data_IF_328417660086
#
_entry.id   IF_328417660086
#
_cell.length_a   1.000
_cell.length_b   1.000
_cell.length_c   1.000
_cell.angle_alpha   90.00
_cell.angle_beta   90.00
_cell.angle_gamma   90.00
#
_symmetry.space_group_name_H-M   'P 1'
#
loop_
_entity.id
_entity.type
_entity.pdbx_description
1 polymer ?
#
# COMPACT_ATOMS: atom_id res chain seq x y z
N UNK A 1 23.32 -18.12 6.88
CA UNK A 1 21.75 -18.11 7.65
C UNK A 1 21.60 -18.90 6.57
N UNK A 2 20.34 -19.82 7.22
CA UNK A 2 19.37 -20.80 5.91
C UNK A 2 17.97 -19.54 5.35
N UNK A 3 18.19 -19.21 4.34
CA UNK A 3 17.34 -18.39 4.05
C UNK A 3 15.98 -19.01 3.87
N UNK A 4 15.26 -18.95 4.69
CA UNK A 4 13.46 -20.03 5.11
C UNK A 4 12.70 -18.83 4.52
N UNK A 5 13.17 -17.39 3.95
CA UNK A 5 11.90 -16.70 3.78
C UNK A 5 11.03 -17.05 2.75
N UNK A 6 11.05 -17.65 1.61
CA UNK A 6 10.27 -18.58 0.92
C UNK A 6 9.07 -19.16 1.33
N UNK A 7 8.96 -19.24 2.56
CA UNK A 7 8.00 -20.10 3.19
C UNK A 7 6.71 -19.03 3.63
N UNK A 8 7.56 -17.46 3.74
CA UNK A 8 6.66 -16.18 4.13
C UNK A 8 6.59 -15.15 2.48
N UNK A 9 4.98 -14.69 2.32
CA UNK A 9 4.80 -13.74 1.48
C UNK A 9 5.71 -12.68 1.65
N UNK A 10 6.01 -11.77 0.69
CA UNK A 10 6.76 -10.14 1.12
C UNK A 10 6.15 -9.36 1.94
N UNK A 11 4.45 -9.77 2.22
CA UNK A 11 4.11 -8.81 2.96
C UNK A 11 3.81 -8.99 4.58
N UNK A 12 4.75 -10.00 4.92
CA UNK A 12 4.66 -10.65 6.29
C UNK A 12 5.82 -10.45 7.11
N UNK A 13 6.03 -9.51 7.85
CA UNK A 13 7.37 -9.16 8.61
C UNK A 13 8.48 -10.66 8.60
N UNK A 14 8.04 -11.85 9.40
CA UNK A 14 9.20 -12.95 9.06
C UNK A 14 9.66 -13.09 7.61
N UNK A 15 9.42 -12.37 6.70
CA UNK A 15 9.50 -12.61 4.97
C UNK A 15 11.30 -11.73 5.12
N UNK A 16 11.40 -10.63 5.54
CA UNK A 16 12.34 -9.91 5.71
C UNK A 16 13.50 -9.90 7.02
N UNK A 17 13.21 -10.56 8.46
CA UNK A 17 13.39 -11.16 9.38
C UNK A 17 13.95 -12.80 8.97
N UNK A 18 13.58 -13.17 8.20
CA UNK A 18 14.61 -14.46 7.65
C UNK A 18 15.62 -14.38 6.40
N UNK A 19 15.56 -12.83 5.85
CA UNK A 19 16.65 -12.55 4.87
C UNK A 19 16.15 -12.72 3.55
N UNK A 20 14.98 -12.57 3.22
CA UNK A 20 13.89 -12.29 2.01
C UNK A 20 14.46 -10.72 1.49
N UNK A 21 14.53 -10.61 -0.06
CA UNK A 21 14.66 -9.55 -0.81
C UNK A 21 13.72 -8.65 -0.43
N UNK A 22 14.45 -7.17 -0.29
CA UNK A 22 13.63 -6.52 -0.67
C UNK A 22 13.16 -5.83 -1.52
N UNK A 23 11.91 -6.03 -1.70
CA UNK A 23 10.85 -5.47 -2.73
C UNK A 23 10.53 -4.29 -3.29
N UNK A 24 10.99 -3.81 -4.68
CA UNK A 24 10.69 -2.40 -4.42
C UNK A 24 9.47 -1.93 -4.64
N UNK A 25 9.26 -0.19 -4.56
CA UNK A 25 7.70 -0.36 -4.51
C UNK A 25 6.87 -0.24 -5.83
N UNK A 26 7.90 0.11 -6.83
CA UNK A 26 7.84 -0.46 -8.94
C UNK A 26 6.77 -1.34 -8.60
N UNK A 27 8.03 -2.73 -7.97
CA UNK A 27 7.30 -4.31 -8.34
C UNK A 27 5.77 -4.45 -6.95
N UNK A 28 5.90 -3.51 -5.62
CA UNK A 28 4.65 -3.68 -5.01
C UNK A 28 3.07 -2.88 -5.41
N UNK A 29 3.23 -2.31 -6.77
CA UNK A 29 2.87 -1.55 -7.23
C UNK A 29 1.74 -2.91 -8.51
N UNK A 30 2.84 -3.09 -9.02
CA UNK A 30 2.45 -4.35 -9.91
C UNK A 30 2.01 -5.34 -9.41
N UNK A 31 3.02 -5.95 -8.16
CA UNK A 31 2.19 -7.40 -7.95
C UNK A 31 0.30 -7.13 -7.17
N UNK A 32 -0.19 -5.85 -7.04
CA UNK A 32 -1.14 -5.15 -6.38
C UNK A 32 -2.48 -5.06 -7.83
N UNK A 33 -1.96 -4.64 -8.55
CA UNK A 33 -2.26 -4.53 -9.89
C UNK A 33 -2.69 -5.57 -10.33
N UNK A 34 -2.03 -6.51 -10.81
CA UNK A 34 -2.32 -8.46 -11.27
C UNK A 34 -3.11 -9.47 -10.16
N UNK A 35 -3.52 -8.38 -8.64
CA UNK A 35 -4.27 -9.43 -7.97
C UNK A 35 -5.66 -8.24 -7.96
N UNK A 36 -6.52 -9.19 -8.29
CA UNK A 36 -7.67 -8.27 -8.82
C UNK A 36 -8.15 -7.94 -7.13
N UNK A 37 -7.73 -6.95 -6.17
CA UNK A 37 -7.77 -6.87 -4.59
C UNK A 37 -8.80 -5.67 -4.92
N UNK A 38 -9.95 -6.43 -4.43
CA UNK A 38 -11.11 -5.23 -4.17
C UNK A 38 -10.71 -4.49 -3.13
N UNK A 39 -11.23 -2.74 -3.38
CA UNK A 39 -10.23 -1.79 -2.51
C UNK A 39 -11.06 -1.85 -1.24
N UNK A 40 -10.04 -1.73 -0.26
CA UNK A 40 -9.93 -1.82 1.24
C UNK A 40 -11.47 -0.71 1.46
N UNK A 41 -11.58 -0.04 0.67
CA UNK A 41 -12.72 1.36 0.80
C UNK A 41 -13.96 1.12 -0.45
N UNK A 42 -13.88 0.76 -1.25
CA UNK A 42 -15.07 -0.06 -1.85
C UNK A 42 -16.44 0.46 -1.42
N UNK A 43 -16.89 0.15 -0.05
CA UNK A 43 -17.72 0.33 0.57
C UNK A 43 -17.63 2.37 0.55
N UNK A 44 -17.38 2.78 1.02
CA UNK A 44 -17.02 4.26 1.41
C UNK A 44 -16.84 5.33 0.10
N UNK A 45 -16.21 4.54 -1.27
CA UNK A 45 -16.45 5.12 -2.45
C UNK A 45 -18.21 5.08 -3.12
N UNK A 46 -18.57 4.20 -2.89
CA UNK A 46 -20.16 3.81 -3.30
C UNK A 46 -20.84 4.75 -2.42
N UNK A 47 -20.92 4.88 -1.43
CA UNK A 47 -21.52 6.11 -0.63
C UNK A 47 -21.47 7.36 -1.19
N UNK A 48 -19.90 7.88 -1.09
CA UNK A 48 -19.83 8.85 -1.94
C UNK A 48 -20.45 9.12 -3.12
N UNK A 49 -20.55 7.96 -4.05
CA UNK A 49 -20.72 7.89 -5.38
C UNK A 49 -22.37 8.31 -5.39
N UNK A 50 -23.36 8.23 -4.73
CA UNK A 50 -24.83 7.68 -3.97
C UNK A 50 -24.52 9.66 -4.07
N UNK A 51 -23.45 10.68 -3.53
CA UNK A 51 -23.91 12.08 -3.13
C UNK A 51 -24.23 13.00 -4.07
N UNK A 52 -25.42 13.64 -3.79
CA UNK A 52 -25.54 14.56 -5.28
C UNK A 52 -24.46 15.92 -5.00
N UNK A 53 -24.58 16.51 -6.45
CA UNK A 53 -23.26 17.36 -6.52
C UNK A 53 -23.84 18.85 -5.94
N UNK A 54 -22.84 19.61 -5.27
CA UNK A 54 -21.43 19.28 -5.92
C UNK A 54 -20.99 19.06 -4.27
N UNK A 55 -21.66 18.31 -3.51
CA UNK A 55 -20.77 17.27 -2.51
C UNK A 55 -20.52 16.21 -2.97
N UNK A 56 -20.14 15.42 -3.89
CA UNK A 56 -19.70 14.16 -3.95
C UNK A 56 -18.33 14.67 -4.57
N UNK A 57 -18.50 15.63 -5.83
CA UNK A 57 -17.16 16.23 -6.16
C UNK A 57 -16.19 16.94 -4.76
N UNK A 58 -16.88 17.82 -4.50
CA UNK A 58 -16.14 18.19 -3.12
C UNK A 58 -15.40 17.16 -2.32
N UNK A 59 -16.26 16.08 -1.76
CA UNK A 59 -15.78 14.92 -1.22
C UNK A 59 -14.80 13.91 -1.50
N UNK A 60 -14.88 13.78 -2.85
CA UNK A 60 -13.71 13.05 -3.74
C UNK A 60 -12.29 13.67 -3.76
N UNK A 61 -12.63 15.40 -3.68
CA UNK A 61 -11.14 15.63 -3.89
C UNK A 61 -10.65 15.91 -2.18
N UNK A 62 -10.93 15.82 -1.50
CA UNK A 62 -10.67 15.71 -0.06
C UNK A 62 -10.20 14.21 0.49
N UNK A 63 -10.88 13.69 0.17
CA UNK A 63 -10.72 12.06 0.31
C UNK A 63 -9.22 11.72 -0.99
N UNK A 64 -8.76 12.28 -1.84
CA UNK A 64 -7.85 12.28 -2.89
C UNK A 64 -7.11 12.77 -2.03
N UNK A 65 -7.38 13.82 -1.71
CA UNK A 65 -5.78 14.89 -0.66
C UNK A 65 -5.54 13.95 0.33
N UNK A 66 -6.70 13.16 1.16
CA UNK A 66 -6.08 12.31 2.49
C UNK A 66 -5.11 10.97 1.72
N UNK A 67 -5.77 10.84 0.73
CA UNK A 67 -5.18 9.23 0.37
C UNK A 67 -3.20 9.56 0.21
N UNK A 68 -3.23 10.67 -0.57
CA UNK A 68 -1.92 11.24 -1.30
C UNK A 68 -1.33 11.62 0.02
N UNK A 69 -1.79 11.89 1.45
CA UNK A 69 -0.87 12.64 2.73
C UNK A 69 -0.31 10.74 2.83
N UNK A 70 -1.42 10.16 3.28
CA UNK A 70 -1.27 8.86 3.77
C UNK A 70 -0.07 8.18 2.67
N UNK A 71 -0.34 8.02 1.55
CA UNK A 71 0.66 7.39 0.67
C UNK A 71 2.41 7.85 0.57
N UNK A 72 2.09 9.06 0.81
CA UNK A 72 3.49 9.93 0.92
C UNK A 72 4.11 9.44 2.06
N UNK A 73 3.59 9.96 3.02
CA UNK A 73 4.06 9.13 5.05
C UNK A 73 4.08 7.37 4.63
N UNK A 74 3.25 6.73 4.08
CA UNK A 74 4.04 5.44 4.18
C UNK A 74 5.39 5.12 3.26
N UNK A 75 5.30 5.59 2.36
CA UNK A 75 5.89 5.37 1.13
C UNK A 75 7.75 6.07 1.87
N UNK A 76 7.49 7.20 2.67
CA UNK A 76 8.60 7.64 3.42
C UNK A 76 9.16 6.53 4.55
N UNK A 77 7.83 5.80 5.19
CA UNK A 77 8.45 5.12 6.48
C UNK A 77 8.88 3.76 5.79
N UNK A 78 8.21 3.42 4.32
CA UNK A 78 9.13 2.02 3.29
C UNK A 78 10.32 2.93 3.16
N UNK A 79 10.91 3.92 3.00
CA UNK A 79 12.22 3.89 2.38
C UNK A 79 13.14 3.64 3.80
N UNK A 80 12.77 4.08 5.17
CA UNK A 80 13.56 4.19 6.33
C UNK A 80 13.42 2.90 6.57
N UNK A 81 12.86 1.78 6.69
CA UNK A 81 12.94 0.66 6.95
C UNK A 81 13.32 -0.53 5.60
N UNK A 82 13.75 0.17 4.40
CA UNK A 82 15.06 -0.77 3.61
C UNK A 82 16.20 0.06 3.72
N UNK A 83 16.45 0.84 4.42
CA UNK A 83 17.55 1.74 4.63
C UNK A 83 18.44 0.44 5.87
N UNK A 84 17.33 0.89 6.96
CA UNK A 84 17.81 -0.31 7.89
C UNK A 84 18.00 -2.21 7.92
N UNK A 85 17.07 -1.93 6.85
CA UNK A 85 17.08 -3.28 6.34
C UNK A 85 18.71 -4.15 5.57
N UNK A 86 19.06 -2.72 4.94
CA UNK A 86 20.19 -2.88 4.24
C UNK A 86 21.69 -2.59 4.83
N UNK A 87 21.78 -2.01 5.92
CA UNK A 87 22.79 -1.98 6.75
C UNK A 87 23.35 -2.90 7.45
#
# INVERSE_FOLDING_TARGET
>A
MNNRSSDYSPFHPWYYYLGGAVISLKQTKARIAIKDVESYRAEEFEEINSRVEPRRSETLLLIKEKIMQELARDISAYRRAVRELNI
#
